data_IF_782203103405
#
_entry.id   IF_782203103405
#
_cell.length_a   1.000
_cell.length_b   1.000
_cell.length_c   1.000
_cell.angle_alpha   90.00
_cell.angle_beta   90.00
_cell.angle_gamma   90.00
#
_symmetry.space_group_name_H-M   'P 1'
#
loop_
_entity.id
_entity.type
_entity.pdbx_description
1 polymer ?
#
# COMPACT_ATOMS: atom_id res chain seq x y z
N UNK A 1 -14.07 22.41 -21.13
CA UNK A 1 -13.37 21.25 -21.08
C UNK A 1 -13.68 20.87 -19.95
N UNK A 2 -14.18 19.38 -19.83
CA UNK A 2 -14.95 19.04 -18.27
C UNK A 2 -13.82 18.27 -17.58
N UNK A 3 -12.91 18.51 -16.49
CA UNK A 3 -12.38 18.12 -15.67
C UNK A 3 -12.90 16.89 -15.47
N UNK A 4 -12.72 15.50 -15.90
CA UNK A 4 -12.74 14.73 -15.62
C UNK A 4 -11.96 14.24 -14.66
N UNK A 5 -11.62 14.66 -13.09
CA UNK A 5 -10.84 13.24 -12.17
C UNK A 5 -10.64 14.51 -10.97
N UNK A 6 -11.60 14.95 -10.48
CA UNK A 6 -11.59 15.32 -9.30
C UNK A 6 -11.69 13.45 -8.26
N UNK A 7 -10.68 13.02 -7.82
CA UNK A 7 -10.79 12.09 -7.17
C UNK A 7 -11.85 12.54 -5.78
N UNK A 8 -12.37 11.36 -4.92
CA UNK A 8 -12.92 11.77 -4.09
C UNK A 8 -12.11 10.95 -2.79
N UNK A 9 -11.17 11.91 -1.83
CA UNK A 9 -11.04 11.10 -0.97
C UNK A 9 -11.80 10.80 0.33
N UNK A 10 -11.72 9.82 0.57
CA UNK A 10 -12.85 9.15 1.94
C UNK A 10 -11.47 8.41 2.89
N UNK A 11 -11.82 8.94 4.21
CA UNK A 11 -10.60 8.25 4.79
C UNK A 11 -11.78 8.08 6.76
N UNK A 12 -11.13 6.92 7.04
CA UNK A 12 -12.25 7.04 8.26
C UNK A 12 -11.01 6.18 9.81
N UNK A 13 -11.94 6.01 10.91
CA UNK A 13 -10.77 5.25 11.63
C UNK A 13 -9.92 6.36 12.43
N UNK A 14 -8.91 5.81 12.99
CA UNK A 14 -7.21 6.33 13.87
C UNK A 14 -6.52 6.36 12.76
N UNK A 15 -6.36 8.16 12.45
CA UNK A 15 -4.85 8.37 11.22
C UNK A 15 -4.35 9.65 12.05
N UNK A 16 -3.81 9.47 13.45
CA UNK A 16 -3.46 10.37 14.08
C UNK A 16 -1.54 10.30 14.08
N UNK A 17 -1.19 12.02 13.54
CA UNK A 17 -0.02 11.82 12.89
C UNK A 17 0.29 11.40 10.91
N UNK A 18 -0.99 11.00 10.89
CA UNK A 18 -0.67 10.69 9.44
C UNK A 18 -0.96 12.14 8.57
N UNK A 19 -0.31 12.17 7.69
CA UNK A 19 -1.05 12.96 6.32
C UNK A 19 -1.43 12.96 5.16
N UNK A 20 -1.96 13.91 4.45
CA UNK A 20 -2.91 13.54 3.12
C UNK A 20 -2.52 14.79 2.18
N UNK A 21 -1.73 14.26 1.17
CA UNK A 21 -1.83 15.61 0.03
C UNK A 21 -2.84 15.33 -0.89
N UNK A 22 -3.47 16.43 -1.30
CA UNK A 22 -4.41 16.29 -2.12
C UNK A 22 -4.50 17.36 -3.13
N UNK A 23 -4.59 16.97 -4.86
CA UNK A 23 -4.16 17.46 -5.49
C UNK A 23 -5.63 18.80 -6.10
N UNK A 24 -5.39 19.96 -6.29
CA UNK A 24 -6.33 20.60 -6.79
C UNK A 24 -6.02 21.19 -7.86
N UNK A 25 -6.12 20.52 -9.11
CA UNK A 25 -5.40 21.36 -10.21
C UNK A 25 -7.41 21.91 -10.80
N UNK A 26 -7.13 22.83 -11.25
CA UNK A 26 -8.33 23.06 -12.13
C UNK A 26 -9.81 23.64 -11.65
N UNK A 27 -9.96 23.65 -10.44
CA UNK A 27 -11.09 23.41 -9.69
C UNK A 27 -11.53 24.54 -9.14
N UNK A 28 -12.39 24.82 -10.23
CA UNK A 28 -13.73 26.31 -10.06
C UNK A 28 -14.18 26.10 -8.90
N UNK A 29 -14.48 24.97 -8.24
CA UNK A 29 -15.62 24.70 -7.31
C UNK A 29 -14.67 24.81 -6.01
N UNK A 30 -15.55 25.12 -4.41
CA UNK A 30 -14.77 25.09 -3.25
C UNK A 30 -14.49 23.87 -3.06
N UNK A 31 -13.40 22.86 -2.20
CA UNK A 31 -13.33 22.00 -1.57
C UNK A 31 -14.44 21.93 -0.46
N UNK A 32 -15.24 20.87 -0.51
CA UNK A 32 -15.99 20.34 0.36
C UNK A 32 -15.58 19.34 1.27
N UNK A 33 -15.73 19.25 2.29
CA UNK A 33 -15.24 18.54 3.56
C UNK A 33 -16.36 17.83 4.07
N UNK A 34 -16.91 17.00 4.20
CA UNK A 34 -18.19 16.43 4.59
C UNK A 34 -17.64 15.19 5.50
N UNK A 35 -18.34 15.16 6.61
CA UNK A 35 -18.13 14.33 7.83
C UNK A 35 -19.34 13.67 7.68
N UNK A 36 -19.92 11.92 7.08
CA UNK A 36 -20.58 11.38 7.58
C UNK A 36 -20.86 10.42 8.76
N UNK A 37 -21.57 10.86 9.88
CA UNK A 37 -21.68 10.02 10.96
C UNK A 37 -22.82 8.95 11.28
N UNK A 38 -21.82 7.89 12.20
CA UNK A 38 -22.97 7.00 12.50
C UNK A 38 -23.97 7.42 13.40
N UNK A 39 -25.21 7.10 13.48
CA UNK A 39 -26.56 7.42 14.67
C UNK A 39 -26.03 6.51 15.71
N UNK A 40 -25.20 5.85 15.76
CA UNK A 40 -24.58 5.48 17.01
C UNK A 40 -23.95 6.48 17.95
N UNK A 41 -24.32 6.39 19.39
CA UNK A 41 -23.46 7.27 20.38
C UNK A 41 -22.25 7.06 20.65
N UNK A 42 -21.09 7.47 20.14
CA UNK A 42 -19.90 7.26 20.32
C UNK A 42 -18.86 7.92 20.59
N UNK A 43 -18.22 8.72 21.48
CA UNK A 43 -17.06 9.42 21.64
C UNK A 43 -16.92 9.70 20.49
N UNK A 44 -16.20 10.71 19.72
CA UNK A 44 -15.55 11.07 18.29
C UNK A 44 -14.75 12.49 18.33
N UNK A 45 -13.71 12.32 18.22
CA UNK A 45 -12.60 13.80 18.73
C UNK A 45 -11.53 13.41 17.27
N UNK A 46 -11.60 15.19 16.96
CA UNK A 46 -10.59 14.73 15.70
C UNK A 46 -10.00 16.13 15.54
N UNK A 47 -8.60 16.51 15.48
CA UNK A 47 -7.75 17.83 15.11
C UNK A 47 -7.60 17.78 13.39
N UNK A 48 -7.80 18.16 12.68
CA UNK A 48 -7.61 18.53 11.65
C UNK A 48 -7.01 19.79 11.01
N UNK A 49 -6.03 19.42 10.69
CA UNK A 49 -5.23 21.06 10.12
C UNK A 49 -5.35 20.84 8.24
N UNK A 50 -5.49 21.97 7.92
CA UNK A 50 -5.67 22.05 6.80
C UNK A 50 -4.63 23.15 6.42
N UNK A 51 -3.51 23.35 5.63
CA UNK A 51 -2.92 24.19 4.89
C UNK A 51 -2.95 24.12 3.14
N UNK A 52 -3.04 25.29 2.47
CA UNK A 52 -2.00 24.90 1.41
C UNK A 52 -0.61 24.96 0.68
N UNK A 53 -0.57 24.01 0.30
CA UNK A 53 1.91 23.60 0.58
C UNK A 53 1.77 24.61 -0.66
N UNK A 54 3.02 25.29 -0.34
CA UNK A 54 3.75 25.65 -1.92
C UNK A 54 4.56 25.34 -2.64
N UNK A 55 4.29 25.37 -4.05
CA UNK A 55 5.13 24.67 -5.09
C UNK A 55 6.55 23.60 -4.29
N UNK A 56 7.01 24.33 -3.38
CA UNK A 56 8.76 23.74 -3.26
C UNK A 56 8.79 22.28 -2.36
N UNK A 57 7.43 22.36 -1.57
CA UNK A 57 6.81 21.33 -0.65
C UNK A 57 5.76 20.35 -1.53
N UNK A 58 5.36 20.33 -2.69
CA UNK A 58 4.21 20.02 -3.84
C UNK A 58 4.33 18.38 -3.33
N UNK A 59 3.88 17.44 -3.31
CA UNK A 59 3.99 15.84 -3.19
C UNK A 59 4.31 16.18 -4.91
N UNK A 60 4.92 14.97 -5.38
CA UNK A 60 4.82 14.65 -6.80
C UNK A 60 3.94 14.10 -6.89
N UNK A 61 2.95 14.32 -8.17
CA UNK A 61 1.81 14.20 -9.04
C UNK A 61 0.98 12.59 -8.34
N UNK A 62 -0.02 12.17 -7.45
CA UNK A 62 -0.24 10.69 -8.05
C UNK A 62 -0.30 10.41 -6.16
N UNK A 63 0.57 11.17 -5.78
CA UNK A 63 1.01 10.50 -4.03
C UNK A 63 0.13 11.40 -3.32
N UNK A 64 -0.21 10.03 -2.34
CA UNK A 64 -1.51 10.68 -1.42
C UNK A 64 -0.63 10.67 0.07
N UNK A 65 0.18 10.18 0.33
CA UNK A 65 1.14 10.42 1.27
C UNK A 65 2.73 10.71 0.79
N UNK A 66 3.28 11.44 1.15
CA UNK A 66 4.57 12.53 0.80
C UNK A 66 5.65 12.27 2.06
N UNK A 67 6.83 11.14 1.95
CA UNK A 67 7.51 11.22 3.31
C UNK A 67 9.14 11.87 2.89
N UNK A 68 9.74 12.24 3.07
CA UNK A 68 11.23 12.97 2.58
C UNK A 68 12.01 12.34 4.19
N UNK A 69 13.34 12.51 3.78
CA UNK A 69 14.00 12.55 5.00
C UNK A 69 14.58 10.41 4.44
N UNK A 70 15.84 10.08 5.41
CA UNK A 70 16.05 8.85 5.28
C UNK A 70 15.54 7.60 5.97
N UNK A 71 14.90 8.22 7.09
CA UNK A 71 14.49 7.65 7.59
C UNK A 71 12.54 7.87 7.77
N UNK A 72 12.30 6.50 7.81
CA UNK A 72 10.48 7.35 8.74
C UNK A 72 9.16 6.00 8.53
N UNK A 73 8.13 6.17 9.17
CA UNK A 73 7.39 5.30 9.08
C UNK A 73 6.57 5.14 8.21
N UNK A 74 5.85 4.47 7.84
CA UNK A 74 4.51 4.48 6.54
C UNK A 74 3.29 3.39 7.32
N UNK A 75 2.29 4.23 7.00
CA UNK A 75 1.29 4.02 7.48
C UNK A 75 0.17 3.63 6.59
N UNK A 76 -0.72 2.55 6.52
CA UNK A 76 -1.81 2.56 5.85
C UNK A 76 -2.73 3.61 6.51
N UNK A 77 -3.87 4.04 5.73
CA UNK A 77 -5.19 4.77 6.09
C UNK A 77 -5.74 3.50 7.31
N UNK A 78 -6.52 3.87 8.68
CA UNK A 78 -6.76 3.46 9.86
C UNK A 78 -5.81 2.51 10.12
N UNK A 79 -4.58 2.40 10.13
CA UNK A 79 -3.67 1.22 10.75
C UNK A 79 -4.11 1.42 12.29
N UNK A 80 -4.72 0.65 13.18
CA UNK A 80 -4.50 0.40 14.54
C UNK A 80 -5.24 -0.85 14.98
N UNK A 81 -4.23 -1.34 16.23
CA UNK A 81 -4.89 -2.39 16.95
C UNK A 81 -6.53 -2.96 16.38
N UNK A 82 -7.34 -2.31 16.63
CA UNK A 82 -8.39 -2.54 16.24
C UNK A 82 -9.54 -1.93 15.06
N UNK A 83 -8.22 -1.61 14.09
CA UNK A 83 -8.52 -0.60 13.01
C UNK A 83 -8.23 -1.66 12.04
N UNK A 84 -9.18 -1.07 10.89
CA UNK A 84 -9.38 -2.06 9.67
C UNK A 84 -9.07 -1.38 8.63
N UNK A 85 -8.38 -2.05 7.28
CA UNK A 85 -7.65 -0.82 6.16
C UNK A 85 -9.53 -0.66 5.41
N UNK A 86 -9.84 0.34 5.13
CA UNK A 86 -11.06 0.90 4.35
C UNK A 86 -10.89 0.10 3.03
N UNK A 87 -11.93 -0.22 2.35
CA UNK A 87 -12.41 -0.73 1.23
C UNK A 87 -12.30 0.67 0.13
N UNK A 88 -12.01 -0.20 -1.07
CA UNK A 88 -12.28 1.10 -2.31
C UNK A 88 -11.23 1.82 -2.14
N UNK A 89 -10.07 1.71 -1.34
CA UNK A 89 -8.72 2.52 -1.24
C UNK A 89 -7.71 2.26 -2.92
N UNK A 90 -7.29 3.31 -3.54
CA UNK A 90 -6.37 3.28 -4.51
C UNK A 90 -5.51 4.84 -4.27
N UNK A 91 -4.36 4.14 -3.70
CA UNK A 91 -3.59 5.77 -3.93
C UNK A 91 -2.10 5.22 -3.12
N UNK A 92 -1.29 6.27 -3.63
CA UNK A 92 0.42 5.73 -3.69
C UNK A 92 0.39 6.53 -2.59
N UNK A 93 2.30 5.98 -1.81
CA UNK A 93 2.44 6.59 -0.64
C UNK A 93 3.86 6.87 -1.81
N UNK A 94 4.58 7.87 -1.64
CA UNK A 94 6.11 8.58 -2.21
C UNK A 94 7.24 8.92 -1.14
N UNK A 95 8.49 8.38 -1.36
CA UNK A 95 9.02 8.35 -0.38
C UNK A 95 10.34 9.64 -1.44
N UNK A 96 10.90 10.61 -0.70
CA UNK A 96 11.96 10.94 -1.56
C UNK A 96 13.27 10.65 -1.63
N UNK A 97 13.64 10.42 -2.29
CA UNK A 97 14.95 9.91 -3.12
C UNK A 97 16.20 10.80 -2.72
N UNK A 98 16.62 11.16 -1.35
CA UNK A 98 17.47 11.84 -0.56
C UNK A 98 19.18 11.75 -1.69
N UNK A 99 19.82 12.78 -1.41
CA UNK A 99 20.79 13.06 -2.34
C UNK A 99 21.79 11.90 -1.84
N UNK A 100 22.00 10.93 -2.80
CA UNK A 100 23.68 10.16 -2.70
C UNK A 100 23.23 8.39 -2.36
N UNK A 101 21.95 8.53 -2.40
CA UNK A 101 21.31 7.38 -2.06
C UNK A 101 20.62 6.37 -3.46
N UNK A 102 20.81 4.74 -2.96
CA UNK A 102 20.43 4.47 -4.25
C UNK A 102 19.71 3.45 -4.06
N UNK A 103 19.86 3.02 -2.75
CA UNK A 103 18.71 1.63 -2.00
C UNK A 103 17.70 2.23 -1.14
N UNK A 104 16.77 1.56 -0.95
CA UNK A 104 15.80 1.54 0.20
C UNK A 104 15.46 0.60 0.47
N UNK A 105 15.14 0.35 2.35
CA UNK A 105 14.44 -0.97 2.59
C UNK A 105 13.85 -0.53 3.68
N UNK A 106 13.02 -1.41 3.63
CA UNK A 106 11.42 -1.54 4.03
C UNK A 106 11.47 -2.86 5.15
N UNK A 107 10.94 -2.26 6.74
CA UNK A 107 10.59 -3.61 7.29
C UNK A 107 9.54 -3.24 8.03
N UNK A 108 8.88 -4.66 8.78
CA UNK A 108 7.03 -4.43 9.54
C UNK A 108 7.93 -3.43 10.57
N UNK A 109 7.15 -2.40 10.89
CA UNK A 109 7.15 -1.92 12.11
C UNK A 109 7.08 -3.45 13.97
N UNK A 110 6.38 -3.77 13.99
CA UNK A 110 6.49 -5.18 14.50
C UNK A 110 6.06 -6.36 13.86
N UNK A 111 5.87 -7.39 14.44
CA UNK A 111 5.22 -9.06 14.27
C UNK A 111 3.89 -8.80 13.28
N UNK A 112 3.21 -7.91 14.10
CA UNK A 112 1.64 -8.01 13.18
C UNK A 112 1.71 -6.95 12.42
N UNK A 113 2.37 -6.54 11.81
CA UNK A 113 2.74 -4.67 11.13
C UNK A 113 2.43 -4.84 9.92
N UNK A 114 2.07 -5.90 9.18
CA UNK A 114 1.49 -6.24 8.12
C UNK A 114 0.43 -7.49 7.82
N UNK A 115 -1.05 -7.08 8.17
CA UNK A 115 -2.08 -8.19 7.70
C UNK A 115 -3.26 -7.37 6.75
N UNK A 116 -3.34 -7.92 5.55
CA UNK A 116 -3.54 -7.77 4.18
C UNK A 116 -4.49 -9.06 3.60
N UNK A 117 -5.43 -9.41 3.84
CA UNK A 117 -6.38 -10.75 3.49
C UNK A 117 -6.38 -10.76 2.07
N UNK A 118 -5.51 -11.80 1.39
CA UNK A 118 -5.50 -12.00 -0.09
C UNK A 118 -7.00 -13.24 0.07
N UNK A 119 -7.89 -11.80 0.15
CA UNK A 119 -9.16 -11.69 -0.62
C UNK A 119 -9.56 -12.45 -2.24
N UNK A 120 -9.09 -13.97 -1.90
CA UNK A 120 -9.37 -14.62 -3.48
C UNK A 120 -10.99 -14.85 -3.50
N UNK A 121 -11.51 -14.59 -4.57
CA UNK A 121 -12.49 -14.76 -4.87
C UNK A 121 -13.12 -16.26 -5.44
N UNK A 122 -12.05 -17.10 -4.98
CA UNK A 122 -12.20 -18.28 -5.33
C UNK A 122 -11.87 -19.28 -4.09
N UNK A 123 -13.23 -20.07 -3.52
CA UNK A 123 -12.81 -21.08 -3.07
C UNK A 123 -12.12 -21.84 -3.58
N UNK A 124 -11.08 -22.07 -2.97
CA UNK A 124 -10.42 -23.66 -2.88
C UNK A 124 -10.59 -24.05 -1.39
N UNK A 125 -12.34 -25.06 -1.58
CA UNK A 125 -12.59 -25.80 -0.47
C UNK A 125 -11.73 -26.73 -1.33
N UNK A 126 -11.14 -27.74 -0.52
CA UNK A 126 -10.31 -28.88 -0.46
C UNK A 126 -11.44 -29.82 0.41
N UNK A 127 -12.73 -29.70 -0.73
CA UNK A 127 -13.51 -31.01 -0.46
C UNK A 127 -13.91 -31.55 -1.78
N UNK A 128 -13.00 -32.26 -2.16
CA UNK A 128 -13.08 -33.22 -3.83
C UNK A 128 -11.87 -33.56 -4.00
N UNK A 129 -11.92 -35.27 -3.64
CA UNK A 129 -11.23 -36.61 -4.21
C UNK A 129 -10.73 -36.09 -6.10
N UNK A 130 -9.65 -36.21 -5.07
CA UNK A 130 -8.68 -36.16 -7.50
C UNK A 130 -7.45 -36.84 -7.29
N UNK A 131 -7.85 -38.34 -7.40
CA UNK A 131 -6.39 -39.10 -7.61
C UNK A 131 -5.77 -38.73 -8.83
N UNK A 132 -4.32 -38.88 -8.20
CA UNK A 132 -3.23 -39.61 -9.01
C UNK A 132 -2.90 -38.49 -10.34
N UNK A 133 -1.90 -37.91 -10.26
CA UNK A 133 -1.44 -37.60 -11.59
C UNK A 133 -0.67 -35.91 -12.05
N UNK A 134 0.69 -35.85 -11.80
CA UNK A 134 1.95 -35.15 -12.55
C UNK A 134 1.55 -34.12 -11.55
N UNK A 135 3.02 -33.69 -11.12
CA UNK A 135 3.81 -32.94 -10.34
C UNK A 135 4.00 -31.39 -10.98
N UNK A 136 3.26 -30.38 -10.53
CA UNK A 136 3.29 -29.19 -11.35
C UNK A 136 4.50 -28.94 -10.28
N UNK A 137 5.16 -27.95 -10.56
CA UNK A 137 6.61 -26.82 -9.68
C UNK A 137 5.57 -25.75 -9.23
N UNK A 138 5.29 -25.39 -8.09
CA UNK A 138 4.26 -24.67 -7.61
C UNK A 138 5.67 -23.29 -7.24
N UNK A 139 6.48 -22.69 -8.17
CA UNK A 139 6.91 -21.67 -7.59
C UNK A 139 6.62 -20.49 -8.65
N UNK A 140 6.16 -19.58 -8.20
CA UNK A 140 6.06 -18.36 -9.17
C UNK A 140 4.55 -18.06 -9.40
N UNK A 141 3.40 -18.48 -8.99
CA UNK A 141 1.98 -17.58 -9.09
C UNK A 141 1.63 -17.22 -7.83
N UNK A 142 1.38 -17.20 -6.60
CA UNK A 142 0.47 -16.39 -5.64
C UNK A 142 0.82 -14.72 -5.82
N UNK A 143 1.48 -14.54 -6.43
CA UNK A 143 2.26 -13.00 -6.56
C UNK A 143 0.60 -11.91 -7.19
N UNK A 144 -0.21 -12.80 -8.26
CA UNK A 144 -1.32 -12.08 -9.03
C UNK A 144 -2.55 -12.24 -8.47
N UNK A 145 -2.99 -13.08 -7.47
CA UNK A 145 -4.36 -13.24 -7.21
C UNK A 145 -5.39 -12.64 -6.04
N UNK A 146 -4.31 -11.75 -5.56
CA UNK A 146 -4.64 -10.58 -4.49
C UNK A 146 -5.51 -9.61 -4.47
N UNK A 147 -6.75 -9.51 -4.29
CA UNK A 147 -7.64 -8.10 -4.38
C UNK A 147 -7.08 -7.05 -3.72
N UNK A 148 -6.96 -7.67 -2.73
CA UNK A 148 -6.53 -6.50 -1.49
C UNK A 148 -4.74 -6.83 -1.37
N UNK A 149 -3.61 -5.61 -1.68
CA UNK A 149 -2.81 -5.67 -2.30
C UNK A 149 -1.76 -4.49 -1.97
N UNK A 150 -0.46 -4.62 -0.87
CA UNK A 150 0.33 -3.86 -0.95
C UNK A 150 1.40 -3.84 -1.90
N UNK A 151 1.78 -2.87 -2.57
CA UNK A 151 3.20 -3.05 -3.46
C UNK A 151 4.48 -2.32 -3.42
N UNK A 152 5.42 -3.26 -3.43
CA UNK A 152 6.82 -2.37 -3.15
C UNK A 152 7.48 -2.16 -4.80
N UNK A 153 8.71 -1.08 -4.37
CA UNK A 153 9.58 -0.99 -5.98
C UNK A 153 9.96 -1.91 -5.49
N UNK A 154 10.59 -2.93 -7.00
CA UNK A 154 11.16 -3.93 -6.88
C UNK A 154 12.36 -3.84 -8.50
N UNK A 155 13.62 -4.25 -8.54
CA UNK A 155 14.76 -4.23 -9.80
C UNK A 155 14.46 -5.47 -10.02
N UNK A 156 13.24 -6.37 -11.14
CA UNK A 156 13.65 -7.55 -11.24
C UNK A 156 14.87 -7.64 -12.04
N UNK A 157 15.95 -8.51 -12.27
CA UNK A 157 17.00 -8.62 -12.92
C UNK A 157 15.88 -10.08 -13.18
N UNK A 158 15.00 -10.03 -14.15
CA UNK A 158 14.92 -11.05 -14.95
C UNK A 158 14.67 -10.86 -16.80
N UNK A 159 16.20 -10.23 -16.65
CA UNK A 159 16.34 -10.32 -17.86
C UNK A 159 16.85 -11.61 -18.66
N UNK A 160 16.06 -12.85 -18.75
CA UNK A 160 16.34 -13.78 -19.34
C UNK A 160 14.58 -14.86 -19.35
N UNK A 161 13.92 -14.48 -19.95
CA UNK A 161 13.22 -14.81 -20.99
C UNK A 161 12.44 -14.42 -21.94
N UNK A 162 12.76 -14.63 -23.68
CA UNK A 162 12.39 -14.09 -24.36
C UNK A 162 10.82 -14.19 -24.72
N UNK A 163 9.98 -13.13 -25.01
CA UNK A 163 8.96 -12.92 -25.65
C UNK A 163 7.84 -11.91 -25.22
N UNK A 164 7.36 -10.76 -25.79
CA UNK A 164 6.34 -10.09 -26.45
C UNK A 164 5.91 -9.60 -24.94
N UNK A 165 5.58 -7.96 -25.20
CA UNK A 165 4.68 -7.33 -24.76
C UNK A 165 4.70 -6.52 -23.05
N UNK A 166 5.28 -5.66 -22.91
CA UNK A 166 5.06 -4.73 -21.68
C UNK A 166 5.81 -4.34 -21.16
N UNK A 167 6.19 -2.85 -20.81
CA UNK A 167 7.41 -2.23 -19.82
C UNK A 167 7.44 -2.49 -18.86
N UNK A 168 8.71 -3.14 -18.10
CA UNK A 168 8.42 -4.25 -17.09
C UNK A 168 8.80 -3.07 -15.79
N UNK A 169 7.97 -3.24 -14.66
CA UNK A 169 8.10 -2.49 -13.28
C UNK A 169 7.99 -4.26 -12.54
N UNK A 170 9.05 -4.39 -12.02
CA UNK A 170 8.71 -5.22 -11.04
C UNK A 170 8.30 -4.52 -10.05
N UNK A 171 7.17 -4.52 -9.54
CA UNK A 171 5.96 -4.33 -8.36
C UNK A 171 5.53 -5.39 -7.68
N UNK A 172 6.36 -5.50 -6.49
CA UNK A 172 6.37 -6.96 -5.82
C UNK A 172 5.13 -6.63 -4.86
N UNK A 173 3.84 -7.84 -4.94
CA UNK A 173 2.81 -7.96 -4.77
C UNK A 173 3.10 -8.49 -3.59
N UNK A 174 2.52 -7.50 -2.39
CA UNK A 174 2.66 -8.13 -1.45
C UNK A 174 1.09 -8.89 -0.23
N UNK A 175 0.31 -9.19 0.21
CA UNK A 175 -0.59 -9.71 0.61
C UNK A 175 -0.40 -10.82 1.62
N UNK A 176 -1.67 -11.19 2.37
CA UNK A 176 -1.22 -12.06 3.75
C UNK A 176 -1.05 -10.85 5.01
N UNK A 177 -0.88 -12.01 5.74
CA UNK A 177 -0.34 -11.92 7.56
C UNK A 177 0.64 -11.61 7.55
N UNK A 178 1.72 -11.79 6.65
CA UNK A 178 3.34 -11.29 7.26
C UNK A 178 3.55 -10.55 5.90
N UNK A 179 4.53 -9.63 5.79
CA UNK A 179 5.23 -8.81 4.76
C UNK A 179 6.46 -10.03 3.95
N UNK A 180 6.81 -11.13 5.01
CA UNK A 180 7.71 -11.97 4.58
C UNK A 180 7.22 -13.35 5.18
N UNK A 181 6.20 -14.25 4.55
CA UNK A 181 5.72 -15.94 4.12
C UNK A 181 6.47 -16.54 4.94
N UNK A 182 8.09 -16.30 3.66
CA UNK A 182 8.83 -17.28 4.37
C UNK A 182 9.48 -17.22 5.42
N UNK A 183 9.40 -16.79 6.25
CA UNK A 183 9.88 -16.85 7.79
C UNK A 183 11.11 -15.84 7.82
N UNK A 184 11.29 -15.18 6.69
CA UNK A 184 12.93 -14.82 6.68
C UNK A 184 13.15 -13.60 8.23
N UNK A 185 14.24 -13.72 8.96
CA UNK A 185 13.73 -12.95 9.97
C UNK A 185 15.48 -12.51 10.19
N UNK A 186 15.53 -11.10 10.15
CA UNK A 186 14.64 -9.78 10.40
C UNK A 186 14.27 -10.25 8.88
N UNK A 187 12.16 -9.90 8.99
CA UNK A 187 11.81 -9.22 7.75
C UNK A 187 12.60 -8.10 7.08
N UNK A 188 13.24 -8.15 5.68
CA UNK A 188 13.59 -6.93 5.53
C UNK A 188 14.00 -7.30 3.90
N UNK A 189 13.28 -5.84 3.59
CA UNK A 189 12.92 -5.98 1.97
C UNK A 189 13.60 -4.71 1.23
N UNK A 190 15.00 -5.45 0.72
CA UNK A 190 15.60 -4.10 -0.03
C UNK A 190 15.55 -4.22 -1.44
N UNK A 191 15.24 -2.60 -1.96
CA UNK A 191 15.18 -2.10 -3.45
C UNK A 191 16.10 -1.06 -3.44
N UNK A 192 16.74 -1.18 -5.46
CA UNK A 192 17.28 -0.28 -6.11
C UNK A 192 16.35 0.63 -6.86
N UNK A 193 14.89 0.03 -7.10
CA UNK A 193 13.92 0.79 -7.79
C UNK A 193 13.58 1.96 -7.25
N UNK A 194 13.57 2.56 -8.39
CA UNK A 194 13.47 4.34 -8.67
C UNK A 194 12.25 4.63 -9.60
N UNK A 195 11.12 5.58 -8.96
CA UNK A 195 11.15 6.51 -7.56
C UNK A 195 10.50 5.05 -6.67
N UNK A 196 10.96 5.32 -5.47
CA UNK A 196 10.56 4.73 -4.00
C UNK A 196 8.98 5.27 -4.12
N UNK A 197 8.50 4.05 -4.45
CA UNK A 197 6.89 4.27 -4.64
C UNK A 197 6.28 3.06 -3.91
N UNK A 198 5.55 3.50 -3.37
CA UNK A 198 4.85 2.11 -2.48
C UNK A 198 3.09 2.30 -3.06
N UNK A 199 2.36 1.20 -3.73
CA UNK A 199 1.13 1.33 -4.02
C UNK A 199 0.29 0.70 -3.20
N UNK A 200 -0.56 1.12 -2.67
CA UNK A 200 -1.77 0.70 -1.88
C UNK A 200 -3.08 0.33 -2.59
N UNK A 201 -3.68 -0.85 -2.77
CA UNK A 201 -4.83 -1.12 -3.47
C UNK A 201 -5.67 -1.94 -2.41
N UNK A 202 -6.76 -1.19 -1.84
CA UNK A 202 -7.68 -2.25 -1.46
C UNK A 202 -8.84 -2.58 -2.33
N UNK A 203 -9.89 -3.45 -2.83
CA UNK A 203 -10.76 -3.62 -3.93
C UNK A 203 -11.95 -3.21 -3.09
N UNK A 204 -12.88 -3.90 -3.72
CA UNK A 204 -14.23 -3.83 -3.18
C UNK A 204 -14.52 -4.74 -1.81
N UNK A 205 -15.21 -4.65 -1.08
CA UNK A 205 -15.50 -5.37 -0.36
C UNK A 205 -15.52 -6.46 -0.32
N UNK A 206 -14.73 -7.55 -0.01
CA UNK A 206 -14.85 -8.74 -0.26
C UNK A 206 -15.39 -9.62 1.00
N UNK A 207 -16.35 -10.33 1.45
CA UNK A 207 -16.67 -11.16 2.22
C UNK A 207 -16.56 -10.70 3.84
N UNK A 208 -16.95 -10.94 4.59
CA UNK A 208 -16.69 -11.13 6.11
C UNK A 208 -15.20 -11.90 6.48
N UNK A 209 -14.69 -11.64 6.11
CA UNK A 209 -13.24 -12.20 6.42
C UNK A 209 -12.90 -11.80 8.36
N UNK A 210 -11.97 -12.28 8.61
CA UNK A 210 -12.03 -12.29 10.72
C UNK A 210 -11.12 -10.85 10.06
N UNK A 211 -12.49 -9.66 10.97
CA UNK A 211 -11.90 -8.38 11.24
C UNK A 211 -10.22 -8.10 11.78
N UNK A 212 -9.42 -9.37 11.88
CA UNK A 212 -8.27 -9.18 12.56
C UNK A 212 -7.07 -9.41 11.51
N UNK A 213 -7.84 -9.31 10.30
CA UNK A 213 -6.81 -9.82 9.03
C UNK A 213 -6.77 -8.63 7.93
N UNK A 214 -7.09 -7.72 8.38
CA UNK A 214 -7.43 -6.44 7.14
C UNK A 214 -7.19 -5.61 8.13
N UNK A 215 -5.58 -5.03 8.80
CA UNK A 215 -5.26 -4.52 9.37
C UNK A 215 -4.54 -3.38 8.49
N UNK A 216 -4.20 -4.00 7.41
CA UNK A 216 -3.54 -2.75 6.65
C UNK A 216 -1.85 -2.91 6.97
N UNK A 217 -1.16 -1.88 6.48
CA UNK A 217 0.32 -2.17 6.94
C UNK A 217 1.46 -1.26 7.41
N UNK A 218 1.92 -1.24 8.67
CA UNK A 218 2.76 0.05 8.87
C UNK A 218 4.08 -0.67 8.67
N UNK A 219 5.21 0.06 8.32
CA UNK A 219 6.48 -0.15 7.72
C UNK A 219 7.43 1.24 8.06
N UNK A 220 8.59 0.61 8.69
CA UNK A 220 9.85 1.85 8.56
C UNK A 220 10.57 1.32 7.19
N UNK A 221 10.97 2.41 6.86
CA UNK A 221 11.71 2.68 5.65
C UNK A 221 13.13 2.97 6.36
N UNK A 222 13.90 2.75 5.33
CA UNK A 222 15.53 3.29 5.45
C UNK A 222 16.60 3.29 4.10
N UNK A 223 16.83 4.61 3.76
CA UNK A 223 17.59 5.04 2.22
C UNK A 223 18.92 4.55 2.96
N UNK A 224 19.95 3.73 2.22
CA UNK A 224 21.27 3.75 2.00
C UNK A 224 21.76 4.20 0.80
N UNK A 225 22.90 4.67 1.09
CA UNK A 225 23.67 5.51 0.59
C UNK A 225 24.27 4.22 -0.64
N UNK A 226 24.41 4.89 -1.92
CA UNK A 226 25.14 4.49 -3.28
C UNK A 226 26.72 3.90 -2.54
N UNK A 227 27.33 2.32 -2.99
CA UNK A 227 27.73 1.85 -2.70
C UNK A 227 28.72 2.94 -3.79
N UNK A 228 30.10 2.90 -3.55
CA UNK A 228 31.43 3.53 -4.03
C UNK A 228 32.09 2.13 -4.65
#
# INVERSE_FOLDING_TARGET
>A
MKAENASTLKICGYNSGQHVYYDVENVDEPIRISMNLSKKAVSRLWEIKIVQVPFSQRAPVGCLQYYQGKTGVIQTMNFADNGRHLTNQDYEVCIRQEDGVCNIVYEPCHENAFRISPNNGVDHSTDGDIGSGFGSISEGREMETCDDKITLPCDSDDLIMMGNQGVGYCKMVHCGNSLCPNGETPCRIESSATPFVIGVYFGPSAREESPEDNLGMCLTYEQLPCSM
#
